data_IF_723670035837
#
_entry.id   IF_723670035837
#
_cell.length_a   1.000
_cell.length_b   1.000
_cell.length_c   1.000
_cell.angle_alpha   90.00
_cell.angle_beta   90.00
_cell.angle_gamma   90.00
#
_symmetry.space_group_name_H-M   'P 1'
#
loop_
_entity.id
_entity.type
_entity.pdbx_description
1 polymer ?
#
# COMPACT_ATOMS: atom_id res chain seq x y z
N UNK A 1 -2.69 24.56 -6.58
CA UNK A 1 -4.01 23.71 -5.91
C UNK A 1 -3.33 22.81 -5.44
N UNK A 2 -3.79 22.17 -4.01
CA UNK A 2 -3.14 21.32 -2.97
C UNK A 2 -3.70 19.78 -3.63
N UNK A 3 -2.45 19.07 -3.51
CA UNK A 3 -2.30 17.86 -4.15
C UNK A 3 -2.86 16.72 -3.08
N UNK A 4 -3.65 15.81 -3.22
CA UNK A 4 -3.86 14.76 -2.60
C UNK A 4 -2.54 14.09 -2.53
N UNK A 5 -2.93 13.33 -1.20
CA UNK A 5 -1.86 12.43 -0.40
C UNK A 5 -2.26 10.94 -1.33
N UNK A 6 -1.02 10.49 -1.69
CA UNK A 6 -1.62 8.87 -1.95
C UNK A 6 -0.49 8.04 -1.14
N UNK A 7 -1.58 7.00 -0.82
CA UNK A 7 -0.87 6.03 0.12
C UNK A 7 -0.87 4.67 -0.18
N UNK A 8 0.38 4.29 -0.42
CA UNK A 8 0.50 3.06 -1.01
C UNK A 8 0.44 1.78 -0.14
N UNK A 9 -0.44 0.80 -0.12
CA UNK A 9 -0.92 -0.27 0.44
C UNK A 9 -0.09 -1.30 -0.07
N UNK A 10 1.05 -2.07 0.09
CA UNK A 10 1.71 -2.96 0.17
C UNK A 10 1.11 -4.37 0.65
N UNK A 11 1.40 -5.03 0.28
CA UNK A 11 1.19 -7.13 0.75
C UNK A 11 0.80 -7.91 0.10
N UNK A 12 0.92 -9.01 0.29
CA UNK A 12 0.59 -10.40 0.21
C UNK A 12 -0.59 -10.48 -1.01
N UNK A 13 -0.70 -11.04 -1.89
CA UNK A 13 -1.92 -11.78 -2.91
C UNK A 13 -2.29 -12.93 -2.54
N UNK A 14 -1.31 -13.60 -1.31
CA UNK A 14 -2.21 -14.52 -0.47
C UNK A 14 -2.13 -13.93 1.26
N UNK A 15 -3.23 -14.07 1.71
CA UNK A 15 -3.10 -13.64 3.49
C UNK A 15 -4.12 -14.29 4.33
N UNK A 16 -3.66 -13.97 5.57
CA UNK A 16 -4.20 -14.49 6.76
C UNK A 16 -6.15 -13.41 6.36
N UNK A 17 -6.82 -14.24 6.94
CA UNK A 17 -8.22 -13.49 6.48
C UNK A 17 -7.96 -12.42 7.43
N UNK A 18 -7.39 -12.25 8.93
CA UNK A 18 -7.34 -11.18 9.95
C UNK A 18 -6.45 -9.74 8.91
N UNK A 19 -5.30 -10.38 7.88
CA UNK A 19 -4.92 -9.14 7.49
C UNK A 19 -5.62 -8.93 6.12
N UNK A 20 -6.61 -9.71 5.66
CA UNK A 20 -7.50 -9.63 4.53
C UNK A 20 -8.23 -8.22 5.15
N UNK A 21 -8.83 -8.28 6.58
CA UNK A 21 -9.99 -7.40 7.15
C UNK A 21 -9.33 -6.00 7.78
N UNK A 22 -8.13 -6.30 7.83
CA UNK A 22 -7.07 -4.99 8.29
C UNK A 22 -6.97 -4.19 7.23
N UNK A 23 -6.60 -4.82 6.09
CA UNK A 23 -6.52 -4.13 5.23
C UNK A 23 -7.63 -3.59 4.25
N UNK A 24 -8.63 -3.89 4.14
CA UNK A 24 -9.80 -3.44 3.78
C UNK A 24 -10.28 -2.14 4.95
N UNK A 25 -10.20 -2.41 5.98
CA UNK A 25 -10.28 -0.87 7.11
C UNK A 25 -9.54 -0.45 6.70
N UNK A 26 -8.31 -0.31 6.70
CA UNK A 26 -7.04 0.66 6.23
C UNK A 26 -7.66 1.51 4.83
N UNK A 27 -7.85 0.42 4.08
CA UNK A 27 -8.45 1.15 2.66
C UNK A 27 -9.59 2.34 2.83
N UNK A 28 -10.55 2.01 3.78
CA UNK A 28 -11.60 2.76 3.92
C UNK A 28 -11.40 3.88 4.74
N UNK A 29 -10.54 3.79 5.71
CA UNK A 29 -9.78 5.13 6.32
C UNK A 29 -8.62 5.77 5.85
N UNK A 30 -8.64 5.17 4.56
CA UNK A 30 -7.67 6.31 3.22
C UNK A 30 -8.76 7.45 2.41
N UNK A 31 -10.04 6.16 2.50
CA UNK A 31 -10.71 6.64 1.94
C UNK A 31 -11.73 7.93 2.66
N UNK A 32 -11.84 7.53 4.03
CA UNK A 32 -12.23 8.79 4.76
C UNK A 32 -11.54 10.03 4.98
N UNK A 33 -10.24 9.93 4.87
CA UNK A 33 -9.19 11.19 5.01
C UNK A 33 -9.08 11.67 3.62
N UNK A 34 -10.06 11.88 2.32
CA UNK A 34 -9.68 12.19 1.22
C UNK A 34 -8.25 11.90 0.42
N UNK A 35 -7.86 10.84 1.04
CA UNK A 35 -6.34 10.13 0.59
C UNK A 35 -6.69 9.34 -0.64
N UNK A 36 -5.77 9.07 -1.77
CA UNK A 36 -6.09 8.20 -2.42
C UNK A 36 -5.31 6.96 -2.15
N UNK A 37 -5.37 5.88 -2.67
CA UNK A 37 -4.69 4.61 -2.35
C UNK A 37 -4.23 4.06 -3.71
N UNK A 38 -2.97 3.71 -3.99
CA UNK A 38 -2.56 2.95 -4.18
C UNK A 38 -1.80 1.36 -4.00
N UNK A 39 -1.77 0.67 -4.63
CA UNK A 39 -1.14 -0.54 -4.84
C UNK A 39 -1.13 -0.99 -6.18
N UNK A 40 -0.38 -2.64 -6.20
CA UNK A 40 -0.29 -3.45 -6.97
C UNK A 40 -1.40 -3.62 -8.62
N UNK A 41 -2.37 -3.32 -7.43
CA UNK A 41 -3.82 -3.33 -8.33
C UNK A 41 -4.51 -4.87 -8.57
N UNK A 42 -4.20 -5.64 -8.23
CA UNK A 42 -4.19 -7.33 -9.03
C UNK A 42 -5.45 -8.05 -7.41
N UNK A 43 -6.61 -8.88 -8.41
CA UNK A 43 -7.71 -9.13 -7.92
C UNK A 43 -7.29 -10.28 -6.88
N UNK A 44 -5.70 -9.97 -5.57
CA UNK A 44 -6.12 -10.97 -4.84
C UNK A 44 -5.11 -9.89 -3.39
N UNK A 45 -5.69 -11.22 -2.45
CA UNK A 45 -5.06 -10.86 -0.97
C UNK A 45 -5.36 -9.52 -0.67
N UNK A 46 -4.30 -8.72 -0.03
CA UNK A 46 -4.02 -6.95 0.54
C UNK A 46 -4.53 -6.33 -1.08
N UNK A 47 -4.34 -6.81 -1.79
CA UNK A 47 -4.48 -5.56 -2.71
C UNK A 47 -5.75 -5.32 -3.24
N UNK A 48 -6.87 -6.75 -3.33
CA UNK A 48 -8.52 -6.30 -3.48
C UNK A 48 -9.36 -6.02 -2.39
N UNK A 49 -8.91 -6.46 -1.01
CA UNK A 49 -9.48 -5.71 0.16
C UNK A 49 -9.23 -4.23 0.46
N UNK A 50 -7.55 -3.77 0.04
CA UNK A 50 -7.55 -2.58 0.50
C UNK A 50 -8.23 -1.74 -0.70
N UNK A 51 -8.16 -2.18 -1.74
CA UNK A 51 -8.41 -1.40 -3.37
C UNK A 51 -10.67 -1.15 -2.75
N UNK A 52 -11.10 -2.57 -2.25
CA UNK A 52 -12.27 -2.96 -2.08
C UNK A 52 -12.36 -1.87 -0.84
N UNK A 53 -11.88 -1.76 0.45
CA UNK A 53 -12.28 -0.73 1.49
C UNK A 53 -12.22 0.75 0.87
N UNK A 54 -11.34 0.62 0.13
CA UNK A 54 -11.40 2.70 -0.32
C UNK A 54 -12.79 2.69 -1.18
N UNK A 55 -13.27 1.84 -1.99
CA UNK A 55 -13.93 2.53 -3.13
C UNK A 55 -15.27 2.06 -2.65
N UNK A 56 -15.76 1.44 -1.17
CA UNK A 56 -17.06 1.42 -0.77
C UNK A 56 -17.18 2.07 0.28
N UNK A 57 -16.44 3.32 0.61
CA UNK A 57 -16.12 4.58 1.41
C UNK A 57 -16.06 5.36 0.46
N UNK A 58 -16.43 5.60 -0.67
CA UNK A 58 -16.08 6.42 -1.89
C UNK A 58 -14.72 7.04 -2.07
N UNK A 59 -13.98 6.28 -1.71
CA UNK A 59 -12.36 7.07 -2.20
C UNK A 59 -12.08 6.71 -3.81
N UNK A 60 -10.73 6.89 -4.28
CA UNK A 60 -10.50 7.22 -5.73
C UNK A 60 -8.22 5.27 -5.11
N UNK A 61 -8.76 4.98 -6.10
CA UNK A 61 -8.07 3.87 -6.45
C UNK A 61 -7.09 4.10 -7.47
N UNK A 62 -6.01 3.04 -7.49
CA UNK A 62 -4.81 3.54 -8.35
C UNK A 62 -4.55 2.38 -8.35
N UNK A 63 -4.25 1.34 -9.20
CA UNK A 63 -3.26 0.26 -9.54
C UNK A 63 -2.46 0.18 -10.76
N UNK A 64 -1.26 0.18 -9.70
CA UNK A 64 0.13 0.08 -10.90
C UNK A 64 0.12 -1.60 -11.25
N UNK A 65 -0.32 -2.04 -12.31
CA UNK A 65 -0.10 -3.41 -12.59
C UNK A 65 0.83 -3.85 -13.33
N UNK A 66 1.60 -5.20 -13.08
CA UNK A 66 2.56 -5.43 -13.81
C UNK A 66 2.64 -6.35 -15.05
N UNK A 67 1.27 -6.52 -15.46
CA UNK A 67 1.14 -7.11 -16.85
C UNK A 67 0.50 -5.94 -18.01
N UNK A 68 0.79 -6.26 -19.20
CA UNK A 68 -0.07 -5.44 -20.14
C UNK A 68 -1.12 -5.13 -20.34
N UNK A 69 -2.12 -6.11 -19.48
CA UNK A 69 -3.56 -6.17 -20.15
C UNK A 69 -4.42 -6.21 -18.62
N UNK A 70 -5.68 -6.05 -18.63
CA UNK A 70 -6.38 -6.22 -17.45
C UNK A 70 -6.94 -7.45 -16.90
N UNK A 71 -6.41 -8.38 -16.87
CA UNK A 71 -6.96 -9.72 -17.13
C UNK A 71 -6.81 -10.02 -15.94
N UNK A 72 -6.12 -9.64 -14.67
CA UNK A 72 -6.02 -10.03 -13.31
C UNK A 72 -6.04 -8.52 -12.43
N UNK A 73 -6.71 -7.74 -13.13
CA UNK A 73 -7.21 -6.33 -12.35
C UNK A 73 -7.73 -6.44 -11.52
N UNK A 74 -8.43 -6.42 -10.30
CA UNK A 74 -9.26 -5.85 -9.13
C UNK A 74 -9.90 -5.22 -10.02
N UNK A 75 -11.71 -5.29 -9.84
CA UNK A 75 -12.64 -4.59 -9.89
C UNK A 75 -12.95 -3.11 -9.17
N UNK A 76 -11.87 -3.52 -7.91
CA UNK A 76 -12.41 -2.03 -7.28
C UNK A 76 -10.90 -1.23 -7.70
N UNK A 77 -10.29 -0.87 -8.54
CA UNK A 77 -9.59 -0.33 -9.17
C UNK A 77 -9.94 0.87 -10.53
N UNK A 78 -10.02 2.07 -9.82
CA UNK A 78 -10.61 2.99 -11.11
C UNK A 78 -9.37 3.59 -11.98
N UNK A 79 -8.16 3.39 -11.37
CA UNK A 79 -7.23 3.60 -12.42
C UNK A 79 -5.82 3.04 -12.31
N UNK A 80 -6.50 1.34 -13.73
CA UNK A 80 -5.26 0.65 -13.51
C UNK A 80 -4.52 1.31 -14.61
N UNK A 81 -3.19 0.89 -14.20
CA UNK A 81 -2.01 1.94 -15.34
C UNK A 81 -1.02 0.11 -15.33
N UNK A 82 -0.97 -0.09 -16.58
CA UNK A 82 -0.64 -1.49 -17.24
C UNK A 82 0.88 -1.36 -17.52
N UNK A 83 1.89 -1.82 -16.90
CA UNK A 83 3.15 -1.28 -16.98
C UNK A 83 3.68 -2.30 -17.96
N UNK A 84 3.08 -3.78 -17.98
CA UNK A 84 4.06 -4.83 -18.78
C UNK A 84 5.35 -5.05 -18.27
N UNK A 85 5.66 -4.25 -17.24
CA UNK A 85 7.08 -4.40 -16.27
C UNK A 85 7.36 -5.78 -15.57
N UNK A 86 6.41 -6.14 -15.59
CA UNK A 86 6.32 -7.77 -14.29
C UNK A 86 6.72 -7.10 -12.57
N UNK A 87 7.51 -7.62 -12.20
CA UNK A 87 7.85 -6.96 -10.70
C UNK A 87 8.48 -5.61 -10.54
N UNK A 88 9.20 -5.45 -12.21
CA UNK A 88 9.95 -3.94 -11.59
C UNK A 88 8.84 -2.68 -11.23
N UNK A 89 7.95 -2.96 -11.98
CA UNK A 89 6.56 -1.84 -11.55
C UNK A 89 6.32 -1.72 -10.08
N UNK A 90 6.92 -2.45 -9.21
CA UNK A 90 7.08 -1.83 -7.82
C UNK A 90 7.89 -0.77 -7.49
N UNK A 91 8.60 -0.57 -7.84
CA UNK A 91 9.34 0.77 -8.18
C UNK A 91 8.46 1.90 -8.42
N UNK A 92 7.78 2.00 -9.45
CA UNK A 92 6.75 2.69 -9.35
C UNK A 92 5.54 2.99 -8.08
N UNK A 93 5.05 1.65 -7.72
CA UNK A 93 4.42 1.67 -6.43
C UNK A 93 5.00 2.63 -5.71
N UNK A 94 6.45 2.37 -5.26
CA UNK A 94 7.26 2.57 -4.03
C UNK A 94 7.40 4.51 -4.75
N UNK A 95 7.49 4.46 -5.40
CA UNK A 95 8.15 6.49 -5.97
C UNK A 95 6.98 7.54 -5.92
N UNK A 96 5.63 7.07 -6.70
CA UNK A 96 4.46 7.46 -6.39
C UNK A 96 3.50 7.41 -5.22
N UNK A 97 3.52 6.68 -4.47
CA UNK A 97 3.21 6.91 -2.84
C UNK A 97 4.18 7.73 -1.94
N UNK A 98 3.41 8.70 -1.19
CA UNK A 98 3.64 9.77 -0.25
C UNK A 98 4.10 8.54 1.06
N UNK A 99 3.17 8.11 1.28
CA UNK A 99 3.60 7.16 2.59
C UNK A 99 3.77 5.46 2.26
N UNK A 100 4.03 4.88 2.50
CA UNK A 100 3.96 3.35 2.40
C UNK A 100 3.63 2.21 3.96
N UNK A 101 2.17 1.97 3.63
CA UNK A 101 1.92 1.22 4.60
C UNK A 101 2.45 -0.72 3.67
N UNK A 102 2.53 -1.49 4.96
CA UNK A 102 3.06 -2.79 4.47
C UNK A 102 2.20 -3.41 5.07
N UNK A 103 1.36 -4.43 5.14
CA UNK A 103 1.05 -5.45 5.25
C UNK A 103 1.53 -6.92 4.78
N UNK A 104 1.62 -7.97 5.75
CA UNK A 104 2.03 -9.29 5.81
C UNK A 104 2.05 -9.30 3.69
N UNK A 105 3.41 -10.44 3.57
CA UNK A 105 3.70 -10.33 2.20
C UNK A 105 4.70 -11.70 2.71
N UNK A 106 4.91 -11.48 1.07
CA UNK A 106 6.25 -12.35 0.56
C UNK A 106 7.49 -11.49 0.00
N UNK A 107 8.20 -11.93 -1.10
CA UNK A 107 9.26 -11.27 -1.67
C UNK A 107 9.19 -10.11 -2.24
N UNK A 108 7.95 -10.23 -3.17
CA UNK A 108 7.93 -8.72 -3.49
C UNK A 108 7.32 -7.72 -2.70
N UNK A 109 6.54 -7.87 -1.56
CA UNK A 109 6.35 -6.98 -0.13
C UNK A 109 7.57 -6.11 -0.03
N UNK A 110 8.65 -7.36 0.66
CA UNK A 110 10.01 -7.07 1.21
C UNK A 110 10.86 -6.11 -0.12
N UNK A 111 10.72 -6.17 -1.07
CA UNK A 111 11.21 -5.55 -2.40
C UNK A 111 10.96 -4.14 -2.10
N UNK A 112 9.33 -4.16 -1.79
CA UNK A 112 9.13 -2.99 -1.71
C UNK A 112 9.21 -1.90 -0.72
N UNK A 113 9.55 -2.69 0.75
CA UNK A 113 10.19 -2.07 1.47
C UNK A 113 11.07 -1.60 1.56
N UNK A 114 11.94 -2.37 0.81
CA UNK A 114 13.76 -2.13 0.73
C UNK A 114 13.55 -0.45 -0.33
N UNK A 115 13.22 -0.84 -1.88
CA UNK A 115 12.68 0.23 -2.42
C UNK A 115 12.70 1.46 -1.77
N UNK A 116 11.53 1.32 -0.89
CA UNK A 116 10.97 2.69 0.01
C UNK A 116 12.07 2.99 0.77
N UNK A 117 12.86 2.53 1.73
CA UNK A 117 13.37 2.90 2.32
C UNK A 117 15.08 3.56 1.67
N UNK A 118 15.37 2.63 0.53
CA UNK A 118 16.17 3.27 -0.28
C UNK A 118 16.46 5.00 -0.84
N UNK A 119 14.69 4.96 -0.77
CA UNK A 119 14.21 5.96 -1.30
C UNK A 119 14.17 7.37 -0.49
N UNK A 120 14.21 6.75 1.18
CA UNK A 120 14.25 7.69 2.19
C UNK A 120 12.54 8.02 2.14
N UNK A 121 11.59 6.78 2.02
CA UNK A 121 10.16 7.26 2.29
C UNK A 121 9.99 6.21 3.79
N UNK A 122 8.83 6.92 4.45
CA UNK A 122 8.38 6.28 5.64
C UNK A 122 7.81 4.56 5.04
N UNK A 123 8.13 4.00 6.01
CA UNK A 123 7.08 2.80 5.83
C UNK A 123 6.15 2.67 6.68
N UNK A 124 4.76 2.12 7.08
CA UNK A 124 4.64 1.65 8.48
C UNK A 124 4.00 0.72 8.49
N UNK A 125 5.00 -0.80 8.78
CA UNK A 125 4.84 -2.25 8.90
C UNK A 125 3.33 -2.53 9.91
N UNK A 126 2.34 -3.07 9.08
CA UNK A 126 1.40 -3.23 9.82
C UNK A 126 0.87 -4.73 10.15
N UNK A 127 1.37 -4.77 11.13
CA UNK A 127 1.29 -6.53 11.21
C UNK A 127 1.88 -7.37 10.74
N UNK A 128 3.01 -6.63 10.23
CA UNK A 128 4.21 -7.35 10.09
C UNK A 128 5.49 -7.23 10.20
N UNK A 129 6.19 -8.36 10.98
CA UNK A 129 7.69 -8.23 11.36
C UNK A 129 8.40 -8.14 10.38
N UNK A 130 9.30 -7.74 10.22
CA UNK A 130 10.56 -7.95 9.04
C UNK A 130 11.43 -8.05 9.66
N UNK A 131 11.62 -8.15 10.74
CA UNK A 131 13.03 -9.03 11.60
C UNK A 131 13.91 -7.12 11.95
N UNK A 132 15.02 -7.44 11.84
CA UNK A 132 16.74 -6.76 11.86
C UNK A 132 17.44 -6.34 10.61
N UNK A 133 16.97 -6.63 9.36
CA UNK A 133 17.87 -6.42 8.14
C UNK A 133 17.86 -4.96 7.96
N UNK A 134 16.76 -4.44 8.64
CA UNK A 134 16.38 -3.17 8.02
C UNK A 134 16.85 -2.04 9.03
N UNK A 135 16.94 -2.76 10.08
CA UNK A 135 17.26 -1.40 11.66
C UNK A 135 18.33 -0.20 11.19
N UNK A 136 19.27 -0.29 10.18
CA UNK A 136 20.14 1.10 10.05
C UNK A 136 19.34 2.22 9.04
N UNK A 137 17.67 1.67 9.25
CA UNK A 137 16.38 2.71 8.76
C UNK A 137 15.71 2.96 9.51
N UNK A 138 15.70 2.54 10.74
CA UNK A 138 14.95 2.51 11.68
C UNK A 138 13.87 4.05 12.01
N UNK A 139 14.59 4.74 11.53
CA UNK A 139 13.78 6.26 11.31
C UNK A 139 12.87 6.61 10.34
N UNK A 140 12.76 5.84 9.19
CA UNK A 140 11.79 5.69 8.71
C UNK A 140 11.31 4.53 8.84
N UNK A 141 10.79 3.89 9.52
CA UNK A 141 10.17 2.55 9.88
C UNK A 141 8.96 2.54 10.97
N UNK A 142 7.91 2.58 11.11
CA UNK A 142 6.96 2.76 12.19
C UNK A 142 5.98 1.44 12.01
N UNK A 143 5.81 0.99 13.35
CA UNK A 143 4.89 -0.45 13.34
C UNK A 143 3.64 -0.25 13.76
N UNK A 144 3.07 -1.05 13.69
CA UNK A 144 1.18 -0.75 14.48
C UNK A 144 0.64 -2.16 13.95
N UNK A 145 -0.22 -2.28 14.72
CA UNK A 145 -1.03 -3.79 14.33
C UNK A 145 -2.57 -3.08 14.01
N UNK A 146 -2.91 -1.94 14.68
CA UNK A 146 -4.27 -1.34 14.07
C UNK A 146 -4.48 -0.38 12.76
N UNK A 147 -5.22 -0.63 11.97
CA UNK A 147 -5.66 0.18 10.77
C UNK A 147 -5.78 1.93 11.37
N UNK A 148 -6.17 2.18 12.29
CA UNK A 148 -6.76 3.33 13.06
C UNK A 148 -5.00 4.24 13.14
N UNK A 149 -4.34 2.97 13.71
CA UNK A 149 -2.98 3.79 14.53
C UNK A 149 -2.39 3.96 12.96
N UNK A 150 -2.39 3.05 11.95
CA UNK A 150 -1.64 3.48 10.66
C UNK A 150 -1.85 5.23 10.53
N UNK A 151 -3.08 5.43 10.26
CA UNK A 151 -3.61 6.94 10.00
C UNK A 151 -2.90 7.86 10.78
N UNK A 152 -3.01 7.59 11.91
CA UNK A 152 -2.43 8.62 12.99
C UNK A 152 -1.27 8.63 12.63
N UNK A 153 -0.23 7.27 12.09
CA UNK A 153 1.62 7.89 12.43
C UNK A 153 1.06 8.40 10.61
N UNK A 154 0.36 7.87 9.87
CA UNK A 154 0.35 9.04 8.36
C UNK A 154 -0.13 10.57 8.41
N UNK A 155 -0.33 10.77 9.20
CA UNK A 155 -1.18 12.25 9.72
C UNK A 155 -0.01 12.95 10.42
N UNK A 156 0.59 12.11 10.97
CA UNK A 156 1.99 13.00 12.13
C UNK A 156 3.04 13.49 11.08
N UNK A 157 3.31 12.20 10.14
CA UNK A 157 4.27 12.71 9.11
C UNK A 157 4.05 13.36 7.95
N UNK A 158 2.51 13.36 7.51
CA UNK A 158 2.37 14.33 6.56
C UNK A 158 1.87 15.75 6.85
N UNK A 159 2.22 15.98 8.29
CA UNK A 159 1.22 17.62 8.95
C UNK A 159 1.27 18.15 7.75
N UNK A 160 0.34 18.93 7.44
CA UNK A 160 0.13 19.78 6.56
C UNK A 160 -1.26 20.75 7.04
#
# INVERSE_FOLDING_TARGET
MKRQLIIGVMGGGTAAQTDVDSAYKLGALVAENNWILLNGGRNAGIMEASAKGAIKNGGLTIGILPDATNTNTSEYIQIPILTGMGNARNCINILSSNVIVACPGGAGTISEIALALKNQKHVICMNFDIGTIFDKYKEFIHHTKKPENAIEIIKSLTAI
#
